data_IF_930325862399
#
_entry.id   IF_930325862399
#
_cell.length_a   1.000
_cell.length_b   1.000
_cell.length_c   1.000
_cell.angle_alpha   90.00
_cell.angle_beta   90.00
_cell.angle_gamma   90.00
#
_symmetry.space_group_name_H-M   'P 1'
#
loop_
_entity.id
_entity.type
_entity.pdbx_description
1 polymer ?
#
# COMPACT_ATOMS: atom_id res chain seq x y z
N UNK A 1 7.68 -9.66 -12.18
CA UNK A 1 6.69 -8.44 -12.96
C UNK A 1 6.98 -7.34 -12.23
N UNK A 2 6.79 -6.25 -12.49
CA UNK A 2 7.43 -4.93 -11.18
C UNK A 2 6.56 -4.62 -10.90
N UNK A 3 5.95 -4.32 -9.63
CA UNK A 3 4.63 -3.64 -9.01
C UNK A 3 5.18 -2.82 -8.35
N UNK A 4 4.26 -1.71 -7.91
CA UNK A 4 4.09 -0.44 -7.07
C UNK A 4 3.22 -0.62 -6.55
N UNK A 5 2.92 -0.25 -4.55
CA UNK A 5 2.29 0.19 -4.09
C UNK A 5 2.22 1.45 -3.99
N UNK A 6 1.43 2.51 -3.82
CA UNK A 6 1.10 4.08 -3.62
C UNK A 6 0.23 3.75 -1.85
N UNK A 7 1.22 3.90 -1.06
CA UNK A 7 0.27 4.02 0.27
C UNK A 7 0.40 5.47 1.09
N UNK A 8 -1.06 5.60 1.35
CA UNK A 8 -1.23 6.88 2.31
C UNK A 8 -1.44 6.44 3.53
N UNK A 9 -0.75 6.75 4.56
CA UNK A 9 -1.20 6.83 6.12
C UNK A 9 -1.61 7.66 6.78
N UNK A 10 -3.08 7.67 7.81
CA UNK A 10 -3.61 8.25 7.89
C UNK A 10 -3.18 9.17 9.17
N UNK A 11 -2.01 9.39 9.39
CA UNK A 11 -1.02 9.79 10.02
C UNK A 11 -0.21 10.27 10.06
N UNK A 12 -0.12 11.91 10.48
CA UNK A 12 1.71 12.55 9.97
C UNK A 12 2.67 12.08 10.90
N UNK A 13 3.21 10.88 11.43
CA UNK A 13 3.98 9.87 12.25
C UNK A 13 4.44 9.30 11.27
N UNK A 14 6.52 9.10 11.46
CA UNK A 14 6.94 8.31 10.71
C UNK A 14 7.21 7.15 11.81
N UNK A 15 7.04 7.36 12.80
CA UNK A 15 6.47 6.00 13.40
C UNK A 15 5.68 4.58 13.10
N UNK A 16 4.84 5.80 12.99
CA UNK A 16 3.43 4.65 12.41
C UNK A 16 3.60 4.11 11.25
N UNK A 17 4.52 5.40 10.11
CA UNK A 17 4.80 4.39 9.03
C UNK A 17 5.71 3.52 9.08
N UNK A 18 6.42 3.40 9.67
CA UNK A 18 7.27 2.53 10.41
C UNK A 18 6.77 1.26 10.49
N UNK A 19 5.42 1.09 11.21
CA UNK A 19 4.94 0.14 11.77
C UNK A 19 4.21 -0.27 10.58
N UNK A 20 3.32 0.61 9.66
CA UNK A 20 3.18 0.10 8.32
C UNK A 20 3.77 -0.90 7.55
N UNK A 21 4.83 0.02 7.19
CA UNK A 21 5.69 -0.63 6.33
C UNK A 21 6.38 -2.37 7.12
N UNK A 22 6.56 -2.57 8.02
CA UNK A 22 6.79 -3.73 8.79
C UNK A 22 5.84 -4.38 9.09
N UNK A 23 4.38 -4.06 8.74
CA UNK A 23 3.13 -4.93 8.85
C UNK A 23 3.30 -5.43 6.95
N UNK A 24 3.67 -4.38 6.51
CA UNK A 24 3.85 -5.01 4.92
C UNK A 24 4.82 -5.67 4.33
N UNK A 25 5.95 -5.44 5.28
CA UNK A 25 7.55 -6.62 5.25
C UNK A 25 6.90 -8.36 5.37
N UNK A 26 5.80 -8.23 6.50
CA UNK A 26 5.36 -9.46 6.99
C UNK A 26 4.61 -10.29 5.77
N UNK A 27 3.40 -9.35 5.25
CA UNK A 27 2.92 -10.12 3.92
C UNK A 27 3.66 -10.02 2.75
N UNK A 28 4.49 -9.63 2.48
CA UNK A 28 5.44 -9.58 1.58
C UNK A 28 7.09 -8.82 1.62
N UNK A 29 7.96 -9.58 2.14
CA UNK A 29 9.36 -9.43 2.57
C UNK A 29 10.63 -9.13 1.23
N UNK A 30 10.03 -8.64 0.05
CA UNK A 30 10.42 -8.48 -0.78
C UNK A 30 10.32 -6.81 -1.32
N UNK A 31 9.52 -6.10 -0.39
CA UNK A 31 9.48 -4.49 -0.97
C UNK A 31 10.74 -3.72 -0.56
N UNK A 32 10.88 -3.06 -1.20
CA UNK A 32 11.61 -1.88 -1.14
C UNK A 32 10.88 -0.04 -1.01
N UNK A 33 11.27 0.29 -0.35
CA UNK A 33 10.28 1.60 0.26
C UNK A 33 11.29 2.95 -0.41
N UNK A 34 10.25 3.86 -0.99
CA UNK A 34 10.70 4.94 -0.71
C UNK A 34 10.74 5.90 0.19
N UNK A 35 11.64 7.27 0.66
CA UNK A 35 11.14 7.83 1.85
C UNK A 35 9.44 8.34 1.82
N UNK A 36 9.62 8.48 2.89
CA UNK A 36 7.89 8.83 3.53
C UNK A 36 8.13 10.59 3.30
N UNK A 37 6.76 11.43 3.26
CA UNK A 37 6.62 12.28 2.68
C UNK A 37 5.31 13.19 3.45
N UNK A 38 4.85 13.93 3.63
CA UNK A 38 3.40 15.00 3.45
C UNK A 38 2.70 14.21 2.13
N UNK A 39 1.38 13.84 2.52
CA UNK A 39 0.49 13.82 1.49
C UNK A 39 -0.04 14.95 1.28
N UNK A 40 0.25 15.53 -0.15
CA UNK A 40 0.08 17.10 -0.67
C UNK A 40 -1.00 17.30 -0.46
N UNK A 41 -2.35 16.90 -0.60
CA UNK A 41 -3.98 17.07 -0.66
C UNK A 41 -4.56 16.31 0.03
N UNK A 42 -3.97 16.02 1.39
CA UNK A 42 -4.51 15.37 3.13
C UNK A 42 -3.69 15.79 3.85
N UNK A 43 -4.19 16.73 4.75
CA UNK A 43 -3.55 17.37 5.79
C UNK A 43 -3.46 16.36 6.48
N UNK A 44 -2.09 16.26 7.73
CA UNK A 44 -2.31 14.84 8.69
C UNK A 44 -1.68 13.54 8.07
N UNK A 45 -1.96 13.50 6.81
CA UNK A 45 -1.26 12.48 5.80
C UNK A 45 -0.25 12.35 5.65
N UNK A 46 0.38 10.75 5.73
CA UNK A 46 1.55 10.82 4.90
C UNK A 46 1.66 9.39 3.49
N UNK A 47 2.57 9.97 3.15
CA UNK A 47 2.71 8.67 1.51
C UNK A 47 4.30 8.26 1.38
N UNK A 48 3.91 7.10 0.96
CA UNK A 48 4.97 6.65 0.68
C UNK A 48 4.48 5.26 -0.46
N UNK A 49 6.36 5.05 -1.20
CA UNK A 49 5.93 4.07 -2.44
C UNK A 49 6.77 2.75 -1.94
N UNK A 50 5.86 1.71 -1.94
CA UNK A 50 6.68 -0.28 -2.09
C UNK A 50 6.74 -0.38 -3.45
N UNK A 51 7.33 -0.69 -3.89
CA UNK A 51 8.00 -1.43 -5.03
C UNK A 51 8.89 -3.21 -4.85
N UNK A 52 8.56 -3.82 -5.86
CA UNK A 52 8.70 -5.06 -5.75
C UNK A 52 9.12 -5.95 -7.51
N UNK A 53 9.26 -6.94 -7.21
CA UNK A 53 9.32 -7.50 -8.86
C UNK A 53 8.86 -9.24 -8.12
N UNK A 54 7.48 -9.16 -8.58
CA UNK A 54 6.61 -10.39 -7.94
C UNK A 54 6.21 -11.19 -9.64
N UNK A 55 6.03 -12.85 -9.47
CA UNK A 55 5.44 -13.36 -10.16
C UNK A 55 3.72 -13.28 -9.76
N UNK A 56 3.20 -13.69 -11.20
CA UNK A 56 1.49 -12.90 -11.09
C UNK A 56 0.63 -14.03 -9.93
N UNK A 57 1.07 -15.11 -9.52
CA UNK A 57 0.85 -15.91 -8.17
C UNK A 57 1.14 -15.07 -6.84
N UNK A 58 2.39 -14.82 -6.83
CA UNK A 58 2.29 -13.75 -5.91
C UNK A 58 1.74 -12.09 -5.82
N UNK A 59 1.62 -11.78 -6.58
CA UNK A 59 0.62 -10.47 -6.94
C UNK A 59 -0.63 -10.38 -6.12
N UNK A 60 -1.52 -11.93 -7.03
CA UNK A 60 -2.63 -12.19 -6.83
C UNK A 60 -2.94 -12.70 -4.76
N UNK A 61 -1.75 -13.21 -4.52
CA UNK A 61 -1.85 -13.52 -2.91
C UNK A 61 -1.69 -12.10 -2.13
N UNK A 62 -0.96 -11.51 -2.70
CA UNK A 62 -0.79 -9.96 -2.33
C UNK A 62 -1.74 -9.30 -2.20
N UNK A 63 -2.51 -8.73 -3.46
CA UNK A 63 -3.67 -8.07 -3.21
C UNK A 63 -4.91 -8.71 -2.60
N UNK A 64 -4.84 -10.00 -2.50
CA UNK A 64 -6.13 -10.44 -1.29
C UNK A 64 -5.62 -10.61 0.10
N UNK A 65 -4.08 -9.98 0.34
CA UNK A 65 -4.14 -9.65 1.98
C UNK A 65 -4.14 -8.69 2.14
N UNK A 66 -4.16 -7.46 0.81
CA UNK A 66 -3.66 -6.45 1.05
C UNK A 66 -5.14 -5.28 1.17
N UNK A 67 -6.10 -5.96 0.71
CA UNK A 67 -7.51 -5.21 0.99
C UNK A 67 -8.57 -6.72 0.21
N UNK A 68 -9.70 -5.90 0.84
CA UNK A 68 -10.81 -7.10 0.69
C UNK A 68 -12.15 -6.71 -0.76
N UNK A 69 -11.63 -5.47 -0.85
CA UNK A 69 -12.46 -4.75 -2.15
C UNK A 69 -11.37 -4.11 -3.27
N UNK A 70 -11.09 -4.23 -4.16
CA UNK A 70 -10.06 -3.13 -5.00
C UNK A 70 -10.96 -2.58 -6.56
N UNK A 71 -11.12 -1.14 -6.95
CA UNK A 71 -11.51 -0.71 -7.37
C UNK A 71 -10.61 -0.17 -8.80
N UNK A 72 -10.75 -1.06 -9.91
CA UNK A 72 -10.27 -0.71 -11.30
C UNK A 72 -9.74 -2.23 -11.62
N UNK A 73 -9.12 -2.29 -12.54
CA UNK A 73 -8.39 -2.87 -13.26
C UNK A 73 -7.13 -4.00 -12.87
N UNK A 74 -6.93 -5.17 -13.24
CA UNK A 74 -6.13 -6.12 -12.64
C UNK A 74 -4.46 -5.40 -12.39
N UNK A 75 -4.49 -4.44 -13.52
CA UNK A 75 -2.83 -4.16 -13.32
C UNK A 75 -2.94 -2.72 -13.08
N UNK A 76 -3.79 -2.32 -12.51
CA UNK A 76 -4.24 -0.54 -12.19
C UNK A 76 -5.68 -0.60 -11.25
N UNK A 77 -5.35 -0.69 -9.73
CA UNK A 77 -6.58 -0.68 -9.01
C UNK A 77 -6.20 -0.01 -7.71
N UNK A 78 -6.94 0.12 -7.38
CA UNK A 78 -7.38 1.20 -5.91
C UNK A 78 -7.94 1.08 -4.90
N UNK A 79 -7.75 1.28 -3.51
CA UNK A 79 -8.81 1.31 -2.73
C UNK A 79 -8.39 2.16 -1.29
N UNK A 80 -9.78 3.11 -0.87
CA UNK A 80 -10.24 3.51 0.32
C UNK A 80 -10.28 2.71 1.52
N UNK A 81 -10.03 3.19 2.78
CA UNK A 81 -10.35 2.76 3.95
C UNK A 81 -11.72 2.99 4.59
N UNK A 82 -12.43 3.88 3.66
CA UNK A 82 -13.91 4.18 4.35
C UNK A 82 -15.03 3.19 3.80
N UNK A 83 -14.54 2.17 3.10
CA UNK A 83 -15.54 1.38 2.36
C UNK A 83 -14.66 -0.13 2.20
N UNK A 84 -13.64 -0.41 2.50
CA UNK A 84 -13.08 -1.25 2.55
C UNK A 84 -12.07 -1.77 3.67
N UNK A 85 -11.80 -3.19 4.01
CA UNK A 85 -10.79 -3.14 5.19
C UNK A 85 -9.52 -3.50 4.42
N UNK A 86 -8.67 -2.72 5.04
CA UNK A 86 -7.20 -2.82 4.44
C UNK A 86 -6.31 -3.71 5.60
N UNK A 87 -5.13 -4.37 5.23
CA UNK A 87 -4.54 -4.82 5.63
C UNK A 87 -3.73 -3.96 6.96
N UNK A 88 -3.90 -2.43 7.31
CA UNK A 88 -3.45 -2.28 8.64
C UNK A 88 -4.42 -1.15 8.79
N UNK A 89 -4.51 -0.69 9.82
CA UNK A 89 -5.48 0.63 10.09
C UNK A 89 -5.34 1.69 10.19
N UNK A 90 -4.17 2.35 9.99
CA UNK A 90 -3.86 2.97 9.58
C UNK A 90 -3.39 3.71 8.18
N UNK A 91 -3.98 2.46 7.13
CA UNK A 91 -3.75 2.91 5.55
C UNK A 91 -5.02 3.11 5.21
N UNK A 92 -5.03 4.62 5.02
CA UNK A 92 -6.26 5.34 4.49
C UNK A 92 -6.60 5.20 2.90
N UNK A 93 -5.36 4.88 2.31
CA UNK A 93 -5.41 4.80 0.48
C UNK A 93 -4.63 4.10 0.40
N UNK A 94 -5.12 3.07 -0.63
CA UNK A 94 -4.17 1.89 -1.36
C UNK A 94 -4.27 2.02 -2.45
N UNK A 95 -3.12 2.35 -3.55
CA UNK A 95 -2.86 1.89 -5.30
C UNK A 95 -2.00 0.99 -5.35
N UNK A 96 -2.50 0.22 -6.39
CA UNK A 96 -1.39 -0.87 -6.52
C UNK A 96 -1.04 -0.77 -8.56
N UNK A 97 -0.64 -0.80 -8.76
CA UNK A 97 0.17 -0.86 -9.91
C UNK A 97 1.30 -1.78 -10.80
N UNK A 98 0.91 -2.53 -11.79
CA UNK A 98 1.91 -3.35 -12.33
C UNK A 98 2.41 -3.21 -13.72
N UNK A 99 3.83 -3.41 -13.88
CA UNK A 99 4.34 -2.78 -15.39
C UNK A 99 5.48 -4.08 -15.60
#
# INVERSE_FOLDING_TARGET
MKIRLHVVVDKEDDAVVEVVQNALNEICSKMSYSPSRLQPSLAGCMEFYATSDLSEDEIHDLLSKLNNDWDGENDDCQAYSFNTTMFHPNVYYLQFQSF
#
